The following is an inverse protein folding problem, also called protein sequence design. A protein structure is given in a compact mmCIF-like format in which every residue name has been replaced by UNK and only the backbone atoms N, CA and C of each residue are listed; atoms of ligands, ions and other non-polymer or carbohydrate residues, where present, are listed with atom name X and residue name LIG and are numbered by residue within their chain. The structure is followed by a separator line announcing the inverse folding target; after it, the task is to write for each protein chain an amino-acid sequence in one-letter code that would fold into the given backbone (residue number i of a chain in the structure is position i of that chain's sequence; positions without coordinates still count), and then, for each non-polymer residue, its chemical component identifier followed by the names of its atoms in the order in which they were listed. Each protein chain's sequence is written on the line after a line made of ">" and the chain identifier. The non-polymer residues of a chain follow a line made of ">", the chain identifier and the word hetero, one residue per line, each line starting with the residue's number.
data_IF_924538296966
#
_entry.id   IF_924538296966
#
_cell.length_a   1.000
_cell.length_b   1.000
_cell.length_c   1.000
_cell.angle_alpha   90.00
_cell.angle_beta   90.00
_cell.angle_gamma   90.00
#
_symmetry.space_group_name_H-M   'P 1'
#
loop_
_entity.id
_entity.type
_entity.pdbx_description
1 polymer ?
#
# COMPACT_ATOMS: atom_id res chain seq x y z
N UNK A 1 -20.34 -22.95 34.34
CA UNK A 1 -19.25 -23.20 34.65
C UNK A 1 -18.71 -23.29 35.90
N UNK A 2 -17.34 -23.88 36.39
CA UNK A 2 -16.88 -23.73 37.84
C UNK A 2 -15.87 -22.35 37.68
N UNK A 3 -15.99 -21.68 38.09
CA UNK A 3 -15.35 -20.18 38.00
C UNK A 3 -13.89 -20.41 38.19
N UNK A 4 -12.88 -21.43 37.44
CA UNK A 4 -11.76 -20.83 37.66
C UNK A 4 -11.09 -19.10 37.19
N UNK A 5 -10.26 -19.06 38.37
CA UNK A 5 -9.74 -17.73 37.96
C UNK A 5 -8.53 -17.70 36.88
N UNK A 6 -9.04 -16.87 36.46
CA UNK A 6 -8.23 -17.09 34.59
C UNK A 6 -6.80 -16.47 35.18
N UNK A 7 -6.46 -16.27 36.00
CA UNK A 7 -4.77 -15.79 36.48
C UNK A 7 -4.69 -15.77 38.19
N UNK A 8 -3.63 -15.58 38.52
CA UNK A 8 -3.65 -15.81 40.05
C UNK A 8 -2.94 -14.63 40.31
N UNK A 9 -2.47 -13.68 39.26
CA UNK A 9 -2.05 -12.61 39.79
C UNK A 9 -2.42 -11.26 38.36
N UNK A 10 -2.35 -10.13 38.32
CA UNK A 10 -2.74 -9.20 37.51
C UNK A 10 -1.41 -9.01 36.42
N UNK A 11 -0.41 -9.29 37.21
CA UNK A 11 1.07 -9.59 37.05
C UNK A 11 1.05 -10.78 35.66
N UNK A 12 0.61 -11.61 36.12
CA UNK A 12 0.12 -12.78 35.42
C UNK A 12 -0.85 -12.87 34.11
N UNK A 13 -2.03 -12.32 34.65
CA UNK A 13 -3.01 -12.01 33.46
C UNK A 13 -2.36 -11.14 32.76
N UNK A 14 -1.66 -9.73 32.87
CA UNK A 14 -0.63 -8.92 31.68
C UNK A 14 0.38 -9.82 30.73
N UNK A 15 1.08 -10.73 31.42
CA UNK A 15 1.81 -11.70 30.52
C UNK A 15 1.21 -12.37 29.41
N UNK A 16 -0.06 -12.67 29.68
CA UNK A 16 -0.91 -13.86 29.39
C UNK A 16 -1.65 -13.43 28.41
N UNK A 17 -1.70 -11.74 28.66
CA UNK A 17 -2.20 -10.50 27.11
C UNK A 17 -1.28 -10.88 26.38
N UNK A 18 -0.19 -10.25 27.20
CA UNK A 18 1.12 -10.26 25.91
C UNK A 18 1.72 -11.23 25.32
N UNK A 19 1.77 -12.78 25.65
CA UNK A 19 1.90 -13.62 24.85
C UNK A 19 0.86 -13.71 23.86
N UNK A 20 -0.39 -13.83 24.35
CA UNK A 20 -1.40 -13.55 23.19
C UNK A 20 -1.37 -12.94 22.26
N UNK A 21 -0.75 -11.59 22.36
CA UNK A 21 -1.12 -10.44 21.20
C UNK A 21 0.24 -10.69 20.56
N UNK A 22 1.67 -11.13 21.26
CA UNK A 22 2.88 -11.38 20.01
C UNK A 22 2.70 -12.64 19.37
N UNK A 23 2.01 -13.75 19.95
CA UNK A 23 1.93 -14.89 18.59
C UNK A 23 0.82 -14.83 17.89
N UNK A 24 -0.29 -13.98 18.28
CA UNK A 24 -1.32 -13.54 16.99
C UNK A 24 -0.93 -12.66 16.16
N UNK A 25 0.41 -11.94 16.70
CA UNK A 25 1.19 -10.67 15.63
C UNK A 25 1.74 -11.52 14.72
N UNK A 26 2.70 -12.63 15.00
CA UNK A 26 3.54 -13.48 14.44
C UNK A 26 2.86 -14.49 13.48
N UNK A 27 1.24 -14.88 13.92
CA UNK A 27 0.94 -15.65 13.23
C UNK A 27 -0.14 -14.62 11.97
N UNK A 28 -0.37 -13.15 12.23
CA UNK A 28 -0.88 -12.38 10.79
C UNK A 28 0.17 -11.89 10.17
N UNK A 29 1.56 -11.62 11.00
CA UNK A 29 2.52 -11.39 10.12
C UNK A 29 3.13 -12.66 8.84
N UNK A 30 3.44 -13.51 9.51
CA UNK A 30 3.37 -15.34 8.40
C UNK A 30 2.47 -15.81 7.38
N UNK A 31 1.08 -15.44 7.88
CA UNK A 31 -0.27 -15.32 6.79
C UNK A 31 0.08 -14.37 6.10
N UNK A 32 0.47 -13.19 6.12
CA UNK A 32 0.56 -12.34 5.26
C UNK A 32 1.80 -12.28 4.32
N UNK A 33 2.88 -12.78 4.74
CA UNK A 33 3.88 -13.17 4.09
C UNK A 33 3.69 -14.67 2.64
N UNK A 34 2.98 -15.37 3.22
CA UNK A 34 2.49 -16.97 2.89
C UNK A 34 1.62 -16.34 1.34
N UNK A 35 0.71 -15.47 1.76
CA UNK A 35 0.04 -14.66 0.87
C UNK A 35 0.67 -13.91 -0.19
N UNK A 36 1.84 -13.36 0.14
CA UNK A 36 2.39 -12.43 -0.89
C UNK A 36 3.19 -13.20 -1.54
N UNK A 37 3.99 -14.28 -1.35
CA UNK A 37 4.64 -15.75 -1.71
C UNK A 37 3.53 -16.35 -2.56
N UNK A 38 2.41 -15.84 -2.85
CA UNK A 38 1.17 -16.65 -3.80
C UNK A 38 0.57 -17.79 -3.25
N UNK A 39 0.63 -18.27 -1.93
CA UNK A 39 -0.06 -19.14 -0.77
C UNK A 39 -1.14 -19.04 -0.26
N UNK A 40 -1.89 -19.86 -0.43
CA UNK A 40 -3.45 -19.45 0.70
C UNK A 40 -2.65 -19.38 2.33
N UNK A 41 -2.46 -18.41 2.53
CA UNK A 41 -1.93 -18.20 3.68
C UNK A 41 -2.94 -18.63 5.15
N UNK A 42 -3.95 -18.25 5.32
CA UNK A 42 -4.99 -18.89 5.96
C UNK A 42 -5.22 -20.42 5.94
N UNK A 43 -5.25 -20.89 4.90
CA UNK A 43 -5.12 -22.07 4.87
C UNK A 43 -3.44 -22.77 5.43
N UNK A 44 -2.97 -22.63 5.29
CA UNK A 44 -1.18 -22.99 5.67
C UNK A 44 -1.30 -22.42 6.84
N UNK A 45 -1.33 -21.61 7.53
CA UNK A 45 -1.24 -21.40 9.06
C UNK A 45 -2.18 -22.02 9.97
N UNK A 46 -3.60 -22.64 9.37
CA UNK A 46 -4.02 -23.21 10.11
C UNK A 46 -3.73 -24.96 10.25
N UNK A 47 -2.56 -24.98 9.39
CA UNK A 47 -1.87 -26.43 9.37
C UNK A 47 -1.05 -26.97 11.09
N UNK A 48 -1.56 -27.85 11.89
CA UNK A 48 -1.00 -27.88 12.53
C UNK A 48 0.28 -28.06 12.79
N UNK A 49 1.47 -28.23 11.85
CA UNK A 49 2.95 -28.31 11.27
C UNK A 49 3.26 -26.47 11.78
N UNK A 50 2.49 -25.77 11.00
CA UNK A 50 2.91 -24.26 11.33
C UNK A 50 1.99 -23.64 12.63
N UNK A 51 1.25 -23.78 13.49
CA UNK A 51 0.92 -23.87 14.51
C UNK A 51 2.21 -24.39 15.53
N UNK A 52 2.63 -25.66 15.41
CA UNK A 52 3.95 -25.93 16.03
C UNK A 52 4.91 -25.43 15.75
N UNK A 53 5.50 -25.11 14.48
CA UNK A 53 6.61 -23.94 14.22
C UNK A 53 6.40 -22.74 14.82
N UNK A 54 5.00 -22.34 14.98
CA UNK A 54 5.07 -21.12 15.87
C UNK A 54 5.08 -21.17 17.33
N UNK A 55 4.28 -22.12 17.96
CA UNK A 55 4.24 -22.43 19.82
C UNK A 55 6.01 -22.68 19.80
N UNK A 56 6.68 -23.19 19.01
CA UNK A 56 8.20 -23.43 19.57
C UNK A 56 8.06 -24.82 19.74
N UNK A 57 6.58 -25.70 19.51
CA UNK A 57 6.40 -27.02 20.55
C UNK A 57 7.54 -27.61 19.91
N UNK A 58 8.44 -28.82 20.46
CA UNK A 58 9.46 -30.07 20.31
C UNK A 58 8.56 -31.17 20.35
N UNK A 59 9.66 -31.84 19.96
CA UNK A 59 8.84 -33.38 19.95
C UNK A 59 9.96 -34.40 19.53
N UNK A 60 9.68 -35.35 18.48
CA UNK A 60 10.49 -36.54 17.54
C UNK A 60 11.05 -35.72 16.43
N UNK A 61 9.49 -34.75 15.93
CA UNK A 61 9.89 -33.53 14.72
C UNK A 61 9.38 -31.95 15.14
N UNK A 62 10.67 -31.52 14.51
CA UNK A 62 10.73 -29.83 14.88
C UNK A 62 10.13 -29.66 13.45
N UNK A 63 9.17 -28.68 13.64
CA UNK A 63 8.83 -27.56 12.34
C UNK A 63 9.44 -26.21 12.65
N UNK A 64 9.35 -25.61 11.85
CA UNK A 64 10.24 -24.15 11.73
C UNK A 64 9.32 -23.40 10.71
N UNK A 65 9.17 -22.06 10.78
CA UNK A 65 9.14 -21.42 9.93
C UNK A 65 9.97 -20.02 9.95
N UNK A 66 10.58 -19.19 9.10
CA UNK A 66 10.83 -18.04 9.55
C UNK A 66 10.88 -17.04 8.07
N UNK A 67 10.90 -15.82 8.92
CA UNK A 67 10.54 -14.88 7.39
C UNK A 67 12.41 -14.75 7.19
N UNK A 68 12.65 -14.15 5.84
CA UNK A 68 13.41 -13.82 5.35
C UNK A 68 14.29 -12.70 5.10
N UNK A 69 13.26 -11.22 5.96
CA UNK A 69 14.05 -10.37 6.42
C UNK A 69 13.18 -10.07 7.85
N UNK A 70 14.08 -9.20 8.19
CA UNK A 70 14.04 -8.50 9.95
C UNK A 70 12.40 -7.82 10.05
N UNK A 71 11.90 -8.25 11.12
CA UNK A 71 10.46 -7.74 11.20
C UNK A 71 10.91 -6.26 12.05
N UNK A 72 10.23 -5.20 11.33
CA UNK A 72 10.39 -3.63 11.80
C UNK A 72 9.13 -3.58 13.07
N UNK A 73 9.42 -3.09 14.48
CA UNK A 73 8.26 -2.69 15.20
C UNK A 73 8.22 -0.82 15.23
N UNK A 74 7.13 -0.67 15.11
CA UNK A 74 6.75 0.43 14.84
C UNK A 74 5.63 0.86 15.82
N UNK A 75 5.52 1.98 16.28
CA UNK A 75 4.97 2.22 17.28
C UNK A 75 5.59 2.74 18.83
N UNK A 76 5.00 3.34 19.94
CA UNK A 76 5.41 3.58 21.06
C UNK A 76 5.30 2.35 21.79
N UNK A 77 4.32 1.29 21.99
CA UNK A 77 4.57 0.26 22.42
C UNK A 77 5.12 -0.99 21.50
N UNK A 78 5.96 -0.77 20.46
CA UNK A 78 6.46 -1.74 19.49
C UNK A 78 7.36 -2.89 20.86
N UNK A 79 8.34 -1.83 21.51
CA UNK A 79 9.49 -2.58 22.36
C UNK A 79 9.00 -3.71 23.66
N UNK A 80 7.60 -3.48 23.86
CA UNK A 80 6.51 -4.03 24.72
C UNK A 80 6.09 -5.24 24.04
N UNK A 81 5.62 -5.22 22.89
CA UNK A 81 4.82 -5.79 22.12
C UNK A 81 5.23 -7.22 21.59
N UNK A 82 6.80 -6.37 20.93
CA UNK A 82 7.42 -7.16 19.80
C UNK A 82 8.94 -7.95 20.26
N UNK A 83 9.09 -7.93 21.78
CA UNK A 83 10.28 -8.61 22.09
C UNK A 83 10.41 -9.78 22.36
N UNK A 84 9.44 -10.49 21.79
CA UNK A 84 9.22 -12.12 22.10
C UNK A 84 8.75 -12.67 21.05
N UNK A 85 8.81 -11.66 19.78
CA UNK A 85 8.15 -11.74 18.22
C UNK A 85 9.30 -12.64 17.32
N UNK A 86 10.68 -12.60 17.68
CA UNK A 86 11.35 -13.36 17.10
C UNK A 86 11.55 -14.92 17.65
N UNK A 87 11.16 -15.13 18.46
CA UNK A 87 11.18 -16.75 18.23
C UNK A 87 9.84 -17.36 17.94
N UNK A 88 8.77 -16.51 17.29
CA UNK A 88 7.65 -16.83 16.60
C UNK A 88 7.75 -16.97 15.34
N UNK A 89 8.90 -15.77 14.89
CA UNK A 89 8.72 -15.22 13.71
C UNK A 89 10.06 -16.06 12.73
N UNK A 90 10.79 -16.81 13.24
CA UNK A 90 12.58 -16.90 12.88
C UNK A 90 13.41 -15.84 12.08
N UNK A 91 12.94 -14.79 12.90
CA UNK A 91 13.60 -13.58 12.58
C UNK A 91 14.07 -12.49 13.26
N UNK A 92 14.71 -11.97 13.06
CA UNK A 92 15.12 -10.85 13.62
C UNK A 92 14.02 -9.35 14.29
N UNK A 93 14.05 -9.15 15.04
CA UNK A 93 12.86 -7.69 15.53
C UNK A 93 13.80 -6.65 15.58
N UNK A 94 13.59 -5.48 14.63
CA UNK A 94 14.25 -4.02 15.03
C UNK A 94 12.91 -3.30 15.05
N UNK A 95 13.40 -2.54 16.41
CA UNK A 95 12.73 -1.47 17.19
C UNK A 95 13.35 -0.07 17.30
N UNK A 96 13.74 0.80 15.57
CA UNK A 96 13.77 2.07 15.87
C UNK A 96 13.66 2.57 17.21
N UNK A 97 15.12 3.99 17.42
CA UNK A 97 14.26 4.60 18.79
C UNK A 97 13.45 5.29 18.19
N UNK A 98 13.55 5.62 17.08
CA UNK A 98 12.13 7.12 16.66
C UNK A 98 10.28 6.31 16.28
N UNK A 99 10.31 4.61 16.86
CA UNK A 99 9.52 4.03 17.09
C UNK A 99 8.26 4.75 17.54
N UNK A 100 7.89 5.31 18.30
CA UNK A 100 6.85 5.91 19.22
C UNK A 100 6.44 6.43 18.21
N UNK A 101 6.88 7.61 17.36
CA UNK A 101 7.00 8.93 16.30
C UNK A 101 6.91 8.26 14.97
N UNK A 102 6.97 7.17 14.46
CA UNK A 102 7.13 6.51 13.32
C UNK A 102 6.38 6.86 12.42
N UNK A 103 4.62 6.87 12.61
CA UNK A 103 3.53 7.28 12.02
C UNK A 103 3.91 8.72 11.49
N UNK A 104 4.53 9.75 12.45
CA UNK A 104 4.33 10.90 12.27
C UNK A 104 5.90 11.28 11.32
N UNK A 105 6.70 10.78 11.53
CA UNK A 105 7.94 10.64 10.54
C UNK A 105 7.80 10.05 9.42
N UNK A 106 6.69 8.89 9.01
CA UNK A 106 6.59 8.81 7.60
C UNK A 106 4.97 9.47 6.89
N UNK A 107 4.67 10.50 8.13
CA UNK A 107 4.02 11.78 7.40
C UNK A 107 4.62 12.90 6.99
N UNK A 108 5.66 12.86 7.43
CA UNK A 108 6.46 14.31 6.95
C UNK A 108 7.60 13.96 5.77
N UNK A 109 7.92 12.41 6.00
CA UNK A 109 8.40 11.71 5.10
C UNK A 109 8.05 11.34 3.37
N UNK A 110 6.87 11.27 3.60
CA UNK A 110 6.08 10.16 2.62
C UNK A 110 5.71 11.31 1.76
N UNK A 111 5.63 10.71 0.22
CA UNK A 111 5.14 11.55 -0.72
C UNK A 111 4.14 11.87 -1.07
N UNK A 112 4.25 13.10 -1.40
CA UNK A 112 2.88 13.75 -1.95
C UNK A 112 2.35 13.04 -3.57
N UNK A 113 1.57 12.57 -3.12
CA UNK A 113 0.96 11.81 -4.64
C UNK A 113 -0.77 12.10 -5.21
N UNK A 114 -0.49 12.54 -6.30
CA UNK A 114 -2.29 13.23 -6.69
C UNK A 114 -2.42 12.57 -8.30
N UNK A 115 -3.31 12.58 -8.69
CA UNK A 115 -3.60 12.24 -10.20
C UNK A 115 -4.84 13.10 -10.60
N UNK A 116 -4.80 13.70 -12.46
CA UNK A 116 -6.07 13.92 -12.79
C UNK A 116 -5.93 13.15 -13.76
N UNK A 117 -7.27 12.81 -14.49
CA UNK A 117 -7.85 12.32 -15.84
C UNK A 117 -8.11 13.32 -16.63
N UNK A 118 -7.86 13.37 -18.04
CA UNK A 118 -8.69 13.65 -19.23
C UNK A 118 -9.18 12.60 -19.87
N UNK A 119 -10.44 12.77 -20.40
CA UNK A 119 -11.17 11.98 -21.42
C UNK A 119 -11.53 12.37 -22.44
N UNK A 120 -10.98 11.83 -23.99
CA UNK A 120 -10.42 11.79 -25.11
C UNK A 120 -11.90 10.96 -26.05
N UNK A 121 -12.57 11.40 -26.69
CA UNK A 121 -13.66 10.85 -27.51
C UNK A 121 -13.99 11.71 -29.19
N UNK A 122 -14.83 11.31 -29.83
CA UNK A 122 -14.36 11.32 -30.90
C UNK A 122 -16.16 12.21 -31.15
N UNK A 123 -16.39 12.56 -31.86
CA UNK A 123 -17.41 13.38 -31.99
C UNK A 123 -18.30 13.24 -33.55
N UNK A 124 -19.27 13.04 -34.04
CA UNK A 124 -19.56 12.79 -35.22
C UNK A 124 -19.25 13.50 -36.54
N UNK A 125 -18.69 14.70 -36.44
CA UNK A 125 -18.22 15.76 -37.46
C UNK A 125 -16.65 15.23 -37.37
N UNK A 126 -15.86 14.21 -37.54
CA UNK A 126 -14.53 13.53 -37.09
C UNK A 126 -13.46 14.79 -36.44
N UNK A 127 -14.20 15.45 -35.22
CA UNK A 127 -13.09 15.56 -34.42
C UNK A 127 -13.59 15.08 -33.48
N UNK A 128 -12.35 15.71 -32.26
CA UNK A 128 -12.27 14.64 -31.01
C UNK A 128 -12.02 16.13 -29.68
N UNK A 129 -12.97 15.53 -28.93
CA UNK A 129 -13.45 16.20 -27.55
C UNK A 129 -12.58 15.74 -26.55
N UNK A 130 -12.11 16.69 -26.16
CA UNK A 130 -11.74 16.66 -24.10
C UNK A 130 -11.93 16.70 -23.60
N UNK A 131 -12.27 16.33 -22.58
CA UNK A 131 -12.40 16.61 -21.35
C UNK A 131 -11.76 16.96 -19.99
N UNK A 132 -11.56 17.97 -19.28
CA UNK A 132 -10.31 17.46 -18.37
C UNK A 132 -10.74 18.32 -16.93
N UNK A 133 -11.44 17.87 -15.88
CA UNK A 133 -11.95 18.97 -15.09
C UNK A 133 -13.23 19.54 -15.35
N UNK A 134 -13.33 20.64 -15.57
CA UNK A 134 -14.81 21.67 -16.04
C UNK A 134 -14.33 22.23 -17.33
N UNK A 135 -12.79 21.80 -18.05
CA UNK A 135 -12.66 21.92 -19.26
C UNK A 135 -12.83 21.40 -20.50
N UNK A 136 -13.71 21.64 -21.49
CA UNK A 136 -14.11 20.98 -22.79
C UNK A 136 -12.96 21.86 -24.29
N UNK A 137 -12.39 21.07 -24.53
CA UNK A 137 -12.39 21.67 -25.46
C UNK A 137 -12.24 20.35 -27.20
N UNK A 138 -12.06 20.66 -28.37
CA UNK A 138 -12.52 20.01 -29.32
C UNK A 138 -11.16 20.23 -30.20
N UNK A 139 -10.79 19.66 -31.22
CA UNK A 139 -9.42 19.14 -32.22
C UNK A 139 -9.84 18.35 -33.11
N UNK A 140 -9.43 18.57 -34.46
CA UNK A 140 -9.61 18.54 -35.22
C UNK A 140 -8.65 16.82 -36.06
N UNK A 141 -8.01 16.23 -34.91
CA UNK A 141 -6.68 15.54 -35.32
C UNK A 141 -6.98 14.66 -33.07
N UNK A 142 -6.69 13.34 -33.87
CA UNK A 142 -6.71 12.69 -33.08
C UNK A 142 -5.15 12.97 -31.91
N UNK A 143 -4.15 12.90 -32.62
CA UNK A 143 -2.78 13.13 -31.78
C UNK A 143 -2.70 14.87 -31.27
N UNK A 144 -3.43 15.86 -31.90
CA UNK A 144 -3.72 16.83 -30.58
C UNK A 144 -4.35 16.47 -29.96
N UNK A 145 -5.55 15.90 -29.42
CA UNK A 145 -6.44 15.82 -28.47
C UNK A 145 -5.67 15.01 -27.53
N UNK A 146 -4.85 13.74 -28.03
CA UNK A 146 -4.04 13.05 -26.66
C UNK A 146 -2.90 13.88 -25.90
N UNK A 147 -2.21 14.97 -27.14
CA UNK A 147 -1.51 15.78 -26.86
C UNK A 147 -1.89 16.71 -25.86
N UNK A 148 -3.30 17.61 -25.81
CA UNK A 148 -3.91 18.20 -25.05
C UNK A 148 -3.93 18.08 -23.82
N UNK A 149 -4.82 16.79 -23.58
CA UNK A 149 -4.99 16.13 -22.61
C UNK A 149 -4.18 15.68 -21.74
N UNK A 150 -2.93 14.91 -22.05
CA UNK A 150 -2.33 14.90 -21.53
C UNK A 150 -1.18 15.99 -21.02
N UNK A 151 -1.07 16.79 -21.64
CA UNK A 151 -0.89 18.68 -20.74
C UNK A 151 -1.68 18.88 -19.74
N UNK A 152 -2.82 19.06 -20.13
CA UNK A 152 -3.72 19.60 -19.07
C UNK A 152 -3.75 18.67 -18.21
N UNK A 153 -3.72 17.41 -18.25
CA UNK A 153 -4.00 16.72 -16.79
C UNK A 153 -2.35 16.58 -16.28
N UNK A 154 -1.22 16.45 -16.99
CA UNK A 154 -0.57 16.92 -16.02
C UNK A 154 0.21 17.98 -15.43
N UNK A 155 -0.47 19.56 -15.71
CA UNK A 155 -0.16 20.27 -15.43
C UNK A 155 -2.00 20.75 -14.41
N UNK A 156 -2.68 20.12 -14.18
CA UNK A 156 -3.54 20.11 -13.03
C UNK A 156 -3.33 18.69 -12.19
N UNK A 157 -2.58 17.41 -12.44
CA UNK A 157 -2.14 16.78 -11.08
C UNK A 157 -0.49 17.36 -10.48
N UNK A 158 -0.05 18.38 -11.18
CA UNK A 158 0.65 18.84 -10.53
C UNK A 158 0.48 20.10 -9.68
N UNK A 159 -0.52 20.94 -10.28
CA UNK A 159 -1.43 22.33 -9.00
C UNK A 159 -1.96 21.14 -7.99
N UNK A 160 -2.45 20.10 -7.89
CA UNK A 160 -3.10 19.81 -7.31
C UNK A 160 -2.25 19.29 -5.79
N UNK A 161 -0.85 18.85 -6.62
CA UNK A 161 -0.11 18.40 -5.58
C UNK A 161 0.67 19.50 -4.67
N UNK A 162 0.73 20.59 -5.51
CA UNK A 162 1.74 21.85 -4.94
C UNK A 162 0.81 22.36 -3.68
N UNK A 163 -0.75 22.42 -4.07
CA UNK A 163 -1.87 22.90 -3.16
C UNK A 163 -1.91 21.79 -2.13
N UNK A 164 -2.03 20.66 -2.50
CA UNK A 164 -1.55 19.62 -1.21
C UNK A 164 -0.33 19.42 -0.57
N UNK A 165 0.46 20.65 -0.59
CA UNK A 165 1.70 20.60 0.25
C UNK A 165 2.60 20.29 -0.03
N UNK A 166 3.14 19.96 -1.63
CA UNK A 166 4.38 19.74 -2.08
C UNK A 166 5.64 20.83 -2.06
N UNK A 167 6.42 20.98 -1.89
CA UNK A 167 7.49 21.26 -2.49
C UNK A 167 7.44 21.60 -4.09
N UNK A 168 7.68 20.61 -4.79
CA UNK A 168 8.47 20.46 -6.18
C UNK A 168 6.95 19.39 -6.13
N UNK A 169 6.94 19.17 -7.34
CA UNK A 169 5.59 17.89 -7.98
C UNK A 169 6.51 17.78 -10.08
N UNK A 170 6.48 16.66 -9.83
CA UNK A 170 6.41 15.88 -11.25
C UNK A 170 5.49 15.32 -11.50
N UNK A 171 4.97 15.49 -13.00
CA UNK A 171 3.83 14.24 -13.43
C UNK A 171 4.34 13.76 -14.40
N UNK A 172 3.59 12.39 -14.30
CA UNK A 172 4.12 11.14 -15.63
C UNK A 172 2.84 11.23 -15.86
N UNK A 173 2.53 10.62 -17.38
CA UNK A 173 1.04 10.43 -17.86
C UNK A 173 1.11 9.12 -18.41
N UNK A 174 0.16 8.69 -18.10
CA UNK A 174 -0.71 7.15 -18.86
C UNK A 174 -1.60 7.34 -19.83
N UNK A 175 -1.73 6.48 -20.72
CA UNK A 175 -2.78 6.85 -21.73
C UNK A 175 -3.24 5.09 -21.82
N UNK A 176 -4.11 5.05 -21.34
CA UNK A 176 -5.53 4.04 -21.61
C UNK A 176 -6.24 4.24 -23.23
N UNK A 177 -6.16 3.85 -24.22
CA UNK A 177 -6.72 4.10 -25.96
C UNK A 177 -7.47 2.69 -26.35
N UNK A 178 -8.70 2.96 -26.30
CA UNK A 178 -9.77 1.74 -26.59
C UNK A 178 -9.42 2.38 -28.06
N UNK A 179 -9.65 1.87 -29.42
CA UNK A 179 -10.07 1.70 -30.93
C UNK A 179 -9.99 0.24 -31.37
N UNK A 180 -11.05 0.79 -32.41
CA UNK A 180 -11.37 -0.14 -32.97
C UNK A 180 -11.00 -0.11 -34.46
N UNK A 181 -11.39 -1.66 -35.13
CA UNK A 181 -10.12 -1.22 -36.54
C UNK A 181 -12.01 -1.87 -37.42
N UNK A 182 -11.59 -1.15 -38.36
CA UNK A 182 -13.21 -1.31 -39.26
C UNK A 182 -12.47 -1.33 -40.63
N UNK A 183 -13.21 -2.00 -41.60
CA UNK A 183 -12.29 -1.94 -43.05
C UNK A 183 -10.87 -1.82 -42.88
N UNK A 184 -10.06 -2.13 -42.14
CA UNK A 184 -8.63 -1.61 -42.21
C UNK A 184 -8.17 -0.28 -41.81
N UNK A 185 -9.30 0.22 -41.35
CA UNK A 185 -8.91 1.88 -40.76
C UNK A 185 -9.15 1.51 -39.33
N UNK A 186 -8.48 2.34 -38.58
CA UNK A 186 -8.52 2.43 -37.15
C UNK A 186 -9.33 3.47 -37.04
N UNK A 187 -9.80 3.00 -35.73
CA UNK A 187 -11.03 4.05 -35.13
C UNK A 187 -10.92 4.79 -33.39
N UNK A 188 -10.42 5.62 -33.25
CA UNK A 188 -10.83 5.91 -31.77
C UNK A 188 -12.35 5.65 -31.34
N UNK A 189 -12.01 4.59 -30.09
CA UNK A 189 -13.30 4.63 -29.60
C UNK A 189 -13.49 5.63 -28.25
N UNK A 190 -12.22 5.61 -27.71
CA UNK A 190 -12.37 6.63 -26.45
C UNK A 190 -11.29 6.31 -26.21
N UNK A 191 -10.24 7.34 -25.38
CA UNK A 191 -8.99 7.15 -24.65
C UNK A 191 -9.27 8.31 -23.14
N UNK A 192 -8.50 7.66 -22.19
CA UNK A 192 -8.55 8.03 -20.49
C UNK A 192 -7.01 8.05 -20.86
N UNK A 193 -6.43 9.95 -20.78
CA UNK A 193 -5.38 10.50 -20.56
C UNK A 193 -5.12 10.33 -18.78
N UNK A 194 -4.21 9.81 -18.11
CA UNK A 194 -4.21 9.80 -16.36
C UNK A 194 -2.67 10.59 -16.74
N UNK A 195 -2.50 11.77 -15.78
CA UNK A 195 -1.51 12.63 -14.93
C UNK A 195 -1.58 11.86 -13.53
N UNK A 196 -0.21 11.95 -13.20
CA UNK A 196 0.29 10.81 -11.82
C UNK A 196 1.24 11.95 -11.40
N UNK A 197 0.60 13.17 -10.56
CA UNK A 197 1.78 14.00 -10.17
C UNK A 197 2.11 12.80 -8.82
N UNK A 198 4.12 13.26 -8.42
CA UNK A 198 4.19 12.82 -7.39
C UNK A 198 5.50 14.02 -6.81
N UNK A 199 5.74 14.25 -5.59
CA UNK A 199 6.28 15.52 -4.93
C UNK A 199 6.92 15.11 -3.42
N UNK A 200 7.98 16.01 -2.78
CA UNK A 200 8.17 15.84 -1.31
C UNK A 200 7.53 17.25 -0.81
N UNK A 201 6.78 16.54 0.57
CA UNK A 201 6.06 17.77 1.08
C UNK A 201 7.48 18.72 1.74
N UNK A 202 6.60 20.22 1.53
CA UNK A 202 7.40 21.05 2.26
C UNK A 202 7.80 20.89 3.75
N UNK A 203 8.51 20.43 3.85
CA UNK A 203 9.27 20.91 5.68
C UNK A 203 9.36 22.14 5.97
N UNK A 204 8.35 21.75 7.25
CA UNK A 204 7.97 23.62 7.87
C UNK A 204 8.88 23.52 8.74
N UNK A 205 10.13 24.41 8.32
CA UNK A 205 11.19 24.97 8.83
C UNK A 205 10.06 25.83 10.44
N UNK A 206 10.55 25.14 11.62
CA UNK A 206 10.45 25.42 12.58
C UNK A 206 11.38 25.96 13.53
#
# INVERSE_FOLDING_TARGET
>A
GRGRPLATSIEDMANRVLAAVTRRSAEVILETALVEDGLDGPAMMAHPLAQRALDGTGGFVRASLALDRPVIGLGASAGLHYADLEHHTGAGVIVPDDAGVANAVGAVAGQVRLSASAEVAPLDNGRFRVMVGDQVADFDTESQALAHAGERAAAMAVDLALSAGAAEAHAVVTRDIRASDLDGQRFLVAATVTATASGRPRLATG
#
